data_IF_437788997788
#
_entry.id   IF_437788997788
#
_cell.length_a   1.000
_cell.length_b   1.000
_cell.length_c   1.000
_cell.angle_alpha   90.00
_cell.angle_beta   90.00
_cell.angle_gamma   90.00
#
_symmetry.space_group_name_H-M   'P 1'
#
loop_
_entity.id
_entity.type
_entity.pdbx_description
1 polymer ?
#
# COMPACT_ATOMS: atom_id res chain seq x y z
N UNK A 1 20.96 9.72 -7.38
CA UNK A 1 20.29 10.76 -6.86
C UNK A 1 18.39 10.74 -6.59
N UNK A 2 17.88 10.39 -5.45
CA UNK A 2 16.87 10.14 -5.11
C UNK A 2 15.91 10.84 -5.78
N UNK A 3 15.21 9.90 -7.01
CA UNK A 3 13.67 10.34 -7.39
C UNK A 3 12.59 9.43 -7.51
N UNK A 4 11.92 9.30 -5.85
CA UNK A 4 10.79 8.78 -6.41
C UNK A 4 9.71 9.91 -7.34
N UNK A 5 9.62 9.62 -8.39
CA UNK A 5 8.39 10.72 -8.98
C UNK A 5 7.51 9.60 -9.23
N UNK A 6 6.68 9.91 -8.06
CA UNK A 6 5.46 9.04 -6.82
C UNK A 6 4.30 10.02 -7.42
N UNK A 7 4.21 9.85 -8.67
CA UNK A 7 2.55 10.40 -8.94
C UNK A 7 1.53 9.49 -8.24
N UNK A 8 1.41 9.82 -7.34
CA UNK A 8 0.79 9.03 -6.30
C UNK A 8 -0.93 8.86 -6.05
N UNK A 9 -1.11 10.18 -6.71
CA UNK A 9 -2.28 10.58 -6.14
C UNK A 9 -3.41 10.78 -7.12
N UNK A 10 -4.15 9.76 -7.24
CA UNK A 10 -5.12 9.70 -8.95
C UNK A 10 -6.60 9.78 -7.67
N UNK A 11 -7.02 10.69 -8.45
CA UNK A 11 -8.74 10.39 -8.22
C UNK A 11 -9.37 9.39 -8.40
N UNK A 12 -10.06 8.60 -7.13
CA UNK A 12 -11.08 7.43 -7.64
C UNK A 12 -12.24 7.78 -8.63
N UNK A 13 -12.63 8.87 -8.96
CA UNK A 13 -13.64 8.94 -9.70
C UNK A 13 -13.07 9.74 -11.43
N UNK A 14 -11.78 10.29 -11.70
CA UNK A 14 -11.11 10.54 -12.67
C UNK A 14 -10.12 10.23 -12.73
N UNK A 15 -9.05 9.11 -12.75
CA UNK A 15 -8.71 8.19 -12.91
C UNK A 15 -7.35 9.01 -14.01
N UNK A 16 -7.90 9.94 -14.44
CA UNK A 16 -6.44 11.25 -15.27
C UNK A 16 -6.23 12.37 -14.49
N UNK A 17 -6.47 12.31 -13.43
CA UNK A 17 -6.49 13.32 -12.47
C UNK A 17 -5.62 12.75 -11.67
N UNK A 18 -4.54 12.79 -11.79
CA UNK A 18 -3.31 12.45 -11.14
C UNK A 18 -2.39 13.74 -10.68
N UNK A 19 -1.91 13.53 -9.02
CA UNK A 19 -1.11 14.55 -8.79
C UNK A 19 0.15 13.88 -7.93
N UNK A 20 1.15 14.06 -7.52
CA UNK A 20 2.52 14.18 -7.06
C UNK A 20 2.16 14.38 -5.49
N UNK A 21 1.28 15.09 -5.04
CA UNK A 21 0.74 15.75 -3.78
C UNK A 21 -0.29 15.36 -3.07
N UNK A 22 -0.68 14.67 -2.16
CA UNK A 22 -1.72 15.20 -1.56
C UNK A 22 -2.41 16.24 -1.71
N UNK A 23 -3.90 15.96 -2.49
CA UNK A 23 -4.72 16.87 -2.20
C UNK A 23 -6.21 17.09 -2.64
N UNK A 24 -7.03 17.70 -3.27
CA UNK A 24 -8.21 17.40 -3.65
C UNK A 24 -7.99 17.59 -5.53
N UNK A 25 -9.09 16.81 -6.17
CA UNK A 25 -9.12 16.65 -6.97
C UNK A 25 -9.76 17.92 -8.19
N UNK A 26 -9.05 18.09 -9.38
CA UNK A 26 -9.48 19.89 -9.49
C UNK A 26 -10.55 19.96 -10.32
N UNK A 27 -11.07 18.76 -11.08
CA UNK A 27 -12.60 18.54 -11.03
C UNK A 27 -13.56 18.38 -10.75
N UNK A 28 -13.40 17.44 -9.54
CA UNK A 28 -14.72 17.39 -8.69
C UNK A 28 -14.81 17.11 -7.14
N UNK A 29 -13.24 17.88 -7.03
CA UNK A 29 -13.26 18.68 -5.24
C UNK A 29 -12.92 17.02 -3.87
N UNK A 30 -12.93 16.30 -4.79
CA UNK A 30 -12.85 14.83 -3.77
C UNK A 30 -11.37 14.76 -3.85
N UNK A 31 -10.92 14.26 -2.77
CA UNK A 31 -9.63 13.58 -1.51
C UNK A 31 -8.59 12.67 -2.69
N UNK A 32 -7.47 13.15 -3.74
CA UNK A 32 -7.05 12.57 -4.30
C UNK A 32 -6.48 11.13 -3.59
N UNK A 33 -6.51 9.79 -3.95
CA UNK A 33 -6.10 8.70 -3.08
C UNK A 33 -5.12 7.97 -3.68
N UNK A 34 -4.37 7.16 -3.04
CA UNK A 34 -2.85 6.62 -2.97
C UNK A 34 -2.99 5.60 -4.37
N UNK A 35 -3.06 6.41 -5.62
CA UNK A 35 -2.85 4.88 -6.43
C UNK A 35 -2.41 3.31 -6.26
N UNK A 36 -2.88 2.62 -6.68
CA UNK A 36 -3.25 1.14 -6.27
C UNK A 36 -1.56 0.58 -6.56
N UNK A 37 -0.50 1.29 -7.31
CA UNK A 37 0.48 0.21 -7.15
C UNK A 37 0.91 0.44 -5.41
N UNK A 38 1.07 2.27 -5.05
CA UNK A 38 1.27 2.19 -3.42
C UNK A 38 0.73 1.71 -2.58
N UNK A 39 -0.59 1.81 -2.74
CA UNK A 39 -1.60 0.73 -1.73
C UNK A 39 -0.53 -0.77 -2.00
N UNK A 40 -0.36 -1.19 -3.54
CA UNK A 40 -0.19 -2.74 -3.62
C UNK A 40 1.46 -2.19 -2.68
N UNK A 41 2.14 -1.71 -2.58
CA UNK A 41 3.58 -1.37 -2.53
C UNK A 41 3.72 -1.33 -0.84
N UNK A 42 2.88 -0.42 0.22
CA UNK A 42 2.96 -0.55 0.99
C UNK A 42 1.95 -1.63 1.64
N UNK A 43 1.02 -2.27 1.43
CA UNK A 43 0.43 -3.56 1.21
C UNK A 43 1.39 -5.14 1.65
N UNK A 44 2.17 -4.66 0.45
CA UNK A 44 3.39 -5.52 0.04
C UNK A 44 4.67 -5.44 1.20
N UNK A 45 4.52 -4.12 1.62
CA UNK A 45 5.21 -3.80 2.44
C UNK A 45 5.18 -4.38 4.29
N UNK A 46 4.01 -5.29 4.16
CA UNK A 46 2.86 -5.62 5.34
C UNK A 46 2.96 -7.06 4.90
N UNK A 47 3.28 -7.85 4.16
CA UNK A 47 3.12 -8.82 3.65
C UNK A 47 3.70 -10.21 4.29
N UNK A 48 4.55 -9.46 5.61
CA UNK A 48 5.34 -10.88 6.31
C UNK A 48 4.48 -10.37 8.05
N UNK A 49 4.21 -11.67 8.18
CA UNK A 49 3.16 -11.14 9.19
C UNK A 49 3.19 -12.84 10.18
N UNK A 50 3.67 -12.61 11.52
CA UNK A 50 3.55 -13.79 12.27
C UNK A 50 2.73 -14.65 12.33
N UNK A 51 2.54 -15.91 12.25
CA UNK A 51 1.63 -17.13 12.52
C UNK A 51 0.78 -17.12 13.16
N UNK A 52 1.82 -16.45 14.66
CA UNK A 52 1.30 -16.78 16.11
C UNK A 52 1.23 -15.37 16.55
N UNK A 53 1.68 -13.68 15.84
CA UNK A 53 1.32 -12.87 16.00
C UNK A 53 1.52 -11.71 14.98
N UNK A 54 0.07 -11.92 14.97
CA UNK A 54 -1.00 -11.13 13.84
C UNK A 54 -0.45 -9.63 13.62
N UNK A 55 -0.41 -9.57 15.16
CA UNK A 55 0.60 -7.82 15.59
C UNK A 55 1.78 -7.71 14.75
N UNK A 56 2.94 -8.51 14.69
CA UNK A 56 3.87 -8.69 13.95
C UNK A 56 4.49 -8.62 12.72
N UNK A 57 4.12 -7.68 11.82
CA UNK A 57 4.26 -7.60 10.37
C UNK A 57 5.36 -6.58 10.10
N UNK A 58 5.40 -7.19 8.62
CA UNK A 58 6.95 -6.59 8.09
C UNK A 58 7.06 -6.39 7.03
N UNK A 59 8.23 -5.64 6.43
CA UNK A 59 8.08 -5.34 5.30
C UNK A 59 8.93 -6.46 4.06
N UNK A 60 9.65 -7.11 5.43
CA UNK A 60 11.32 -7.88 4.75
C UNK A 60 11.02 -8.71 5.45
N UNK A 61 11.26 -10.39 4.79
CA UNK A 61 11.58 -11.51 5.74
C UNK A 61 12.33 -10.91 6.18
N UNK A 62 11.90 -11.49 7.88
CA UNK A 62 12.27 -11.14 9.31
C UNK A 62 12.18 -12.19 10.12
N UNK A 63 12.21 -12.26 11.19
CA UNK A 63 12.16 -13.24 12.18
C UNK A 63 11.59 -12.56 13.34
N UNK A 64 10.13 -13.24 13.88
CA UNK A 64 9.16 -12.31 14.77
C UNK A 64 10.02 -11.97 15.86
N UNK A 65 9.53 -10.64 16.18
CA UNK A 65 10.64 -10.38 17.15
C UNK A 65 10.09 -11.13 19.35
N UNK A 66 8.68 -11.62 19.37
CA UNK A 66 8.37 -12.17 20.10
C UNK A 66 8.75 -13.79 20.55
N UNK A 67 8.76 -14.48 19.37
CA UNK A 67 9.13 -15.73 18.99
C UNK A 67 10.38 -16.41 18.37
N UNK A 68 10.84 -15.46 17.70
CA UNK A 68 11.95 -15.54 17.08
C UNK A 68 11.45 -16.52 15.77
N UNK A 69 10.08 -16.52 15.64
CA UNK A 69 9.98 -17.67 14.09
C UNK A 69 9.72 -16.69 12.97
N UNK A 70 10.39 -16.86 11.47
CA UNK A 70 10.15 -16.80 10.15
C UNK A 70 8.57 -15.99 10.43
N UNK A 71 8.55 -14.97 9.53
CA UNK A 71 7.52 -13.78 9.27
C UNK A 71 6.84 -14.63 8.01
N UNK A 72 5.69 -14.99 8.05
CA UNK A 72 5.17 -15.58 6.73
C UNK A 72 5.24 -14.48 5.54
N UNK A 73 4.86 -14.35 4.31
CA UNK A 73 4.07 -13.63 3.30
C UNK A 73 2.80 -14.55 3.31
N UNK A 74 2.09 -13.56 3.62
CA UNK A 74 0.65 -13.45 3.20
C UNK A 74 0.30 -13.01 1.79
N UNK A 75 0.10 -13.27 0.80
CA UNK A 75 -0.36 -12.92 -0.11
C UNK A 75 -1.93 -12.07 -0.21
N UNK A 76 -1.56 -11.07 0.01
CA UNK A 76 -3.12 -10.25 -0.14
C UNK A 76 -2.73 -10.24 -1.49
N UNK A 77 -4.33 -11.22 -1.54
CA UNK A 77 -5.22 -10.95 -2.95
C UNK A 77 -5.88 -9.57 -2.69
N UNK A 78 -5.33 -8.78 -3.34
CA UNK A 78 -6.36 -6.94 -3.65
C UNK A 78 -7.18 -8.00 -4.48
N UNK A 79 -8.43 -7.74 -3.22
CA UNK A 79 -10.47 -7.79 -3.35
C UNK A 79 -9.95 -6.92 -4.54
N UNK A 80 -9.67 -6.66 -5.51
CA UNK A 80 -10.31 -6.14 -6.57
C UNK A 80 -11.93 -6.13 -6.33
N UNK A 81 -12.71 -4.74 -5.58
CA UNK A 81 -13.79 -4.82 -5.41
C UNK A 81 -14.51 -4.60 -6.69
N UNK A 82 -14.65 -5.68 -7.75
CA UNK A 82 -15.64 -5.48 -8.84
C UNK A 82 -16.97 -6.02 -8.27
N UNK A 83 -16.87 -4.21 -8.77
CA UNK A 83 -18.97 -4.24 -8.65
C UNK A 83 -19.40 -5.26 -9.83
#
# INVERSE_FOLDING_TARGET
MKMHDDKNFVCPMHADVTSDKPGKCSKCGMDLTKSKKEHMKMEVTKLYVCPMHADITSDKPAKCSKCGMDLQKVKQKVKTVKD
#
